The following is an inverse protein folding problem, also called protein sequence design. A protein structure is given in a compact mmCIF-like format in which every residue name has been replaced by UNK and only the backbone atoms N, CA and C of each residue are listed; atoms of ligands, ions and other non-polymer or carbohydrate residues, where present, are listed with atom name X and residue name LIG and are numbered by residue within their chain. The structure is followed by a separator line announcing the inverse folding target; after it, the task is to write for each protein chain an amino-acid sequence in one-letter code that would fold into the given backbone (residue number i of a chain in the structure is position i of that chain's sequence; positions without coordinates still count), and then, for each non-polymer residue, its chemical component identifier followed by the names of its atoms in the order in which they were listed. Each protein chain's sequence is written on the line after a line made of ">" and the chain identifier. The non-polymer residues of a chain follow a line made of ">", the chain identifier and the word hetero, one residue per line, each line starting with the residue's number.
data_IF_807250065025
#
_entry.id   IF_807250065025
#
_cell.length_a   1.000
_cell.length_b   1.000
_cell.length_c   1.000
_cell.angle_alpha   90.00
_cell.angle_beta   90.00
_cell.angle_gamma   90.00
#
_symmetry.space_group_name_H-M   'P 1'
#
loop_
_entity.id
_entity.type
_entity.pdbx_description
1 polymer ?
#
# COMPACT_ATOMS: atom_id res chain seq x y z
N UNK A 1 -3.28 46.19 -0.76
CA UNK A 1 -4.08 46.60 -1.85
C UNK A 1 -5.35 45.93 -2.40
N UNK A 2 -6.58 46.39 -2.18
CA UNK A 2 -7.79 45.30 -2.84
C UNK A 2 -7.74 45.22 -4.06
N UNK A 3 -8.00 43.93 -4.78
CA UNK A 3 -8.10 43.86 -6.25
C UNK A 3 -9.89 43.53 -6.16
N UNK A 4 -10.30 44.29 -7.21
CA UNK A 4 -12.19 43.80 -7.52
C UNK A 4 -11.66 42.88 -8.72
N UNK A 5 -12.60 41.27 -9.05
CA UNK A 5 -12.77 41.02 -10.01
C UNK A 5 -14.00 40.56 -9.98
N UNK A 6 -14.42 40.67 -11.78
CA UNK A 6 -15.84 40.60 -12.19
C UNK A 6 -16.22 39.62 -13.25
N UNK A 7 -16.57 38.54 -12.47
CA UNK A 7 -17.01 37.75 -13.45
C UNK A 7 -18.11 37.38 -14.47
N UNK A 8 -18.06 37.61 -15.96
CA UNK A 8 -19.66 38.13 -16.68
C UNK A 8 -20.04 36.66 -17.62
N UNK A 9 -20.73 36.44 -17.95
CA UNK A 9 -21.35 35.20 -18.76
C UNK A 9 -21.88 34.22 -17.67
N UNK A 10 -21.84 34.16 -16.30
CA UNK A 10 -22.19 32.89 -15.84
C UNK A 10 -23.82 33.18 -15.86
N UNK A 11 -23.88 31.66 -16.21
CA UNK A 11 -25.12 30.92 -16.50
C UNK A 11 -25.77 31.24 -14.97
N UNK A 12 -26.93 31.64 -14.46
CA UNK A 12 -27.80 31.36 -13.51
C UNK A 12 -27.35 30.14 -12.99
N UNK A 13 -27.69 28.80 -13.38
CA UNK A 13 -27.68 27.50 -13.19
C UNK A 13 -25.94 27.42 -12.20
N UNK A 14 -25.31 27.63 -12.88
CA UNK A 14 -23.70 27.67 -12.68
C UNK A 14 -24.05 28.56 -11.57
N UNK A 15 -24.77 29.81 -11.26
CA UNK A 15 -24.09 30.60 -10.18
C UNK A 15 -24.69 30.19 -9.01
N UNK A 16 -26.19 29.20 -9.00
CA UNK A 16 -26.69 28.27 -8.15
C UNK A 16 -26.25 27.71 -7.04
N UNK A 17 -25.39 26.60 -8.46
CA UNK A 17 -24.62 25.38 -8.16
C UNK A 17 -23.25 25.74 -7.69
N UNK A 18 -23.00 26.81 -7.95
CA UNK A 18 -21.46 27.82 -7.15
C UNK A 18 -21.97 28.08 -5.43
N UNK A 19 -23.26 28.59 -5.57
CA UNK A 19 -23.79 29.10 -3.78
C UNK A 19 -23.93 27.94 -3.51
N UNK A 20 -24.48 26.58 -3.91
CA UNK A 20 -24.97 25.64 -3.18
C UNK A 20 -23.73 24.61 -3.00
N UNK A 21 -22.59 24.95 -3.38
CA UNK A 21 -21.41 23.69 -3.24
C UNK A 21 -20.63 24.75 -1.83
N UNK A 22 -20.70 26.28 -2.17
CA UNK A 22 -20.57 26.95 -0.60
C UNK A 22 -20.79 26.81 0.50
N UNK A 23 -22.28 26.49 0.41
CA UNK A 23 -23.12 25.90 1.56
C UNK A 23 -22.34 24.95 2.09
N UNK A 24 -22.54 23.85 0.91
CA UNK A 24 -22.31 22.32 1.57
C UNK A 24 -21.05 22.37 2.32
N UNK A 25 -19.97 23.14 1.64
CA UNK A 25 -18.91 22.93 2.79
C UNK A 25 -18.26 23.85 3.75
N UNK A 26 -19.20 24.38 4.25
CA UNK A 26 -19.47 25.51 4.99
C UNK A 26 -18.40 26.58 5.25
N UNK A 27 -17.85 27.49 3.62
CA UNK A 27 -17.60 28.65 3.79
C UNK A 27 -18.32 29.76 4.28
N UNK A 28 -17.40 30.31 4.94
CA UNK A 28 -18.09 31.45 5.83
C UNK A 28 -18.53 32.92 4.79
N UNK A 29 -18.15 33.00 3.67
CA UNK A 29 -18.75 33.68 2.74
C UNK A 29 -18.57 33.00 1.18
N UNK A 30 -19.31 33.33 0.30
CA UNK A 30 -19.60 32.59 -1.34
C UNK A 30 -17.97 33.71 -2.04
N UNK A 31 -17.59 34.48 -1.10
CA UNK A 31 -15.93 35.37 -1.76
C UNK A 31 -15.21 34.38 -1.55
N UNK A 32 -15.16 33.83 -0.41
CA UNK A 32 -14.08 32.89 0.47
C UNK A 32 -13.83 31.85 -0.09
N UNK A 33 -14.92 30.94 -0.63
CA UNK A 33 -15.09 29.94 -1.45
C UNK A 33 -14.55 30.35 -3.13
N UNK A 34 -14.90 31.29 -3.62
CA UNK A 34 -14.42 31.68 -5.04
C UNK A 34 -12.75 32.23 -4.46
N UNK A 35 -12.15 32.70 -3.68
CA UNK A 35 -10.67 32.71 -3.32
C UNK A 35 -10.11 31.07 -3.69
N UNK A 36 -10.71 30.71 -2.67
CA UNK A 36 -10.29 28.72 -2.39
C UNK A 36 -9.91 28.73 -3.80
N UNK A 37 -11.39 28.49 -4.94
CA UNK A 37 -11.21 28.00 -6.21
C UNK A 37 -10.04 28.74 -7.26
N UNK A 38 -9.55 30.41 -6.82
CA UNK A 38 -8.82 30.48 -7.70
C UNK A 38 -7.45 29.91 -7.03
N UNK A 39 -7.20 30.15 -5.85
CA UNK A 39 -5.76 29.55 -5.29
C UNK A 39 -5.21 28.08 -5.83
N UNK A 40 -6.93 27.37 -5.63
CA UNK A 40 -6.58 25.97 -6.81
C UNK A 40 -6.05 26.14 -8.13
N UNK A 41 -6.56 27.29 -8.47
CA UNK A 41 -6.11 27.01 -10.19
C UNK A 41 -4.45 27.05 -10.12
N UNK A 42 -4.08 28.60 -9.53
CA UNK A 42 -2.77 28.81 -9.39
C UNK A 42 -2.33 27.97 -8.80
N UNK A 43 -2.55 26.67 -7.67
CA UNK A 43 -1.64 25.85 -7.10
C UNK A 43 -1.57 24.87 -8.17
N UNK A 44 -2.26 24.51 -8.93
CA UNK A 44 -2.43 23.57 -9.65
C UNK A 44 -2.14 23.79 -11.28
N UNK A 45 -1.43 24.89 -11.67
CA UNK A 45 -1.30 25.57 -12.65
C UNK A 45 -2.83 25.38 -13.90
N UNK A 46 -3.67 25.66 -13.47
CA UNK A 46 -5.23 25.89 -13.99
C UNK A 46 -5.30 23.92 -14.52
N UNK A 47 -4.22 23.57 -14.26
CA UNK A 47 -4.71 21.62 -14.69
C UNK A 47 -5.80 20.91 -13.69
N UNK A 48 -6.90 20.35 -14.51
CA UNK A 48 -7.83 19.40 -13.61
C UNK A 48 -7.20 18.54 -13.25
N UNK A 49 -7.78 17.73 -12.23
CA UNK A 49 -7.82 16.84 -11.46
C UNK A 49 -7.19 15.30 -12.51
N UNK A 50 -7.15 15.55 -13.57
CA UNK A 50 -7.01 14.37 -14.29
C UNK A 50 -5.84 14.76 -15.18
N UNK A 51 -5.39 16.09 -14.87
CA UNK A 51 -4.22 16.97 -15.84
C UNK A 51 -2.86 16.93 -14.44
N UNK A 52 -3.18 16.54 -13.65
CA UNK A 52 -2.74 16.55 -12.76
C UNK A 52 -1.16 15.91 -12.24
N UNK A 53 -0.23 16.00 -12.04
CA UNK A 53 0.82 15.50 -11.68
C UNK A 53 0.70 14.12 -10.53
N UNK A 54 -0.37 14.81 -9.67
CA UNK A 54 -0.76 13.88 -8.62
C UNK A 54 -1.54 12.63 -8.80
N UNK A 55 -2.43 12.40 -9.96
CA UNK A 55 -3.68 11.73 -10.05
C UNK A 55 -2.50 10.36 -11.34
N UNK A 56 -1.30 11.39 -11.65
CA UNK A 56 -0.29 10.16 -12.27
C UNK A 56 0.56 9.26 -11.47
N UNK A 57 1.01 10.30 -10.48
CA UNK A 57 1.36 9.76 -8.91
C UNK A 57 0.94 8.62 -8.43
N UNK A 58 -0.85 8.93 -8.05
CA UNK A 58 -1.39 7.92 -7.28
C UNK A 58 -1.80 6.67 -8.26
N UNK A 59 -1.63 6.70 -9.50
CA UNK A 59 -1.93 5.46 -10.27
C UNK A 59 -0.28 4.98 -10.14
N UNK A 60 0.63 5.24 -10.41
CA UNK A 60 1.96 4.87 -10.13
C UNK A 60 1.85 4.31 -9.08
N UNK A 61 1.24 4.62 -7.57
CA UNK A 61 2.10 4.29 -6.15
C UNK A 61 1.04 3.11 -6.37
N UNK A 62 -0.36 3.21 -7.31
CA UNK A 62 -1.15 2.24 -7.04
C UNK A 62 -0.69 0.60 -7.88
N UNK A 63 0.04 1.13 -9.08
CA UNK A 63 0.58 -0.36 -9.92
C UNK A 63 1.78 -0.64 -8.66
N UNK A 64 3.00 -0.09 -8.43
CA UNK A 64 3.97 -0.36 -7.04
C UNK A 64 2.83 -1.22 -6.16
N UNK A 65 2.21 -0.67 -5.42
CA UNK A 65 1.30 -1.66 -4.62
C UNK A 65 1.07 -3.08 -4.62
N UNK A 66 0.14 -3.18 -6.11
CA UNK A 66 0.08 -4.51 -6.88
C UNK A 66 1.24 -5.54 -7.04
N UNK A 67 2.22 -4.83 -7.12
CA UNK A 67 3.61 -5.42 -7.55
C UNK A 67 4.22 -6.45 -6.59
N UNK A 68 4.08 -5.28 -4.72
CA UNK A 68 4.68 -5.82 -3.82
C UNK A 68 3.51 -6.66 -3.37
N UNK A 69 2.46 -6.87 -3.39
CA UNK A 69 1.31 -7.40 -2.94
C UNK A 69 1.65 -8.71 -3.60
N UNK A 70 2.02 -9.15 -5.03
CA UNK A 70 2.47 -10.53 -5.94
C UNK A 70 3.55 -10.82 -4.70
N UNK A 71 4.46 -10.02 -4.76
CA UNK A 71 6.17 -10.25 -4.42
C UNK A 71 5.65 -11.06 -2.95
N UNK A 72 5.12 -10.19 -2.01
CA UNK A 72 4.60 -10.92 -0.80
C UNK A 72 4.03 -12.12 -0.68
N UNK A 73 2.95 -12.27 -1.68
CA UNK A 73 2.69 -14.06 -1.84
C UNK A 73 3.82 -14.65 -2.87
N UNK A 74 4.36 -14.77 -3.12
CA UNK A 74 5.55 -15.40 -3.75
C UNK A 74 6.61 -15.81 -2.34
N UNK A 75 7.03 -14.65 -1.64
CA UNK A 75 7.71 -15.03 -0.35
C UNK A 75 6.87 -15.83 0.60
N UNK A 76 5.68 -15.89 0.54
CA UNK A 76 5.06 -16.37 1.70
C UNK A 76 4.76 -18.00 1.54
N UNK A 77 4.56 -18.07 0.13
CA UNK A 77 4.61 -19.32 -0.51
C UNK A 77 6.04 -20.29 -0.21
N UNK A 78 7.06 -19.24 -0.26
CA UNK A 78 8.55 -19.82 -0.28
C UNK A 78 8.69 -19.81 1.19
N UNK A 79 8.32 -19.30 2.16
CA UNK A 79 8.25 -19.54 3.40
C UNK A 79 7.76 -21.00 4.34
N UNK A 80 6.32 -20.99 3.40
CA UNK A 80 5.72 -22.04 4.04
C UNK A 80 6.38 -23.51 3.18
N UNK A 81 7.24 -23.85 1.95
CA UNK A 81 7.63 -24.48 1.77
C UNK A 81 9.02 -24.79 2.32
N UNK A 82 9.92 -23.58 2.69
CA UNK A 82 10.99 -24.02 3.72
C UNK A 82 10.52 -24.14 4.94
N UNK A 83 9.65 -24.25 4.80
CA UNK A 83 9.20 -24.58 6.71
C UNK A 83 9.30 -26.41 6.76
N UNK A 84 8.44 -26.52 5.32
CA UNK A 84 7.90 -28.07 5.33
C UNK A 84 9.40 -28.79 5.50
N UNK A 85 10.33 -28.15 4.49
CA UNK A 85 11.81 -28.86 4.39
C UNK A 85 12.13 -28.90 5.28
N UNK A 86 12.23 -27.60 6.66
CA UNK A 86 12.90 -27.52 7.85
C UNK A 86 12.67 -28.92 8.29
N UNK A 87 10.89 -29.04 8.46
CA UNK A 87 10.34 -30.22 9.51
C UNK A 87 11.17 -31.77 9.20
N UNK A 88 10.99 -32.29 7.86
CA UNK A 88 11.89 -33.18 7.54
C UNK A 88 13.12 -32.89 7.76
N UNK A 89 14.33 -31.78 7.68
CA UNK A 89 15.47 -32.12 8.03
C UNK A 89 16.08 -32.52 9.21
N UNK A 90 14.62 -31.59 10.15
CA UNK A 90 14.68 -32.16 11.53
C UNK A 90 14.31 -33.38 11.89
N UNK A 91 13.53 -34.26 10.85
CA UNK A 91 13.12 -35.50 11.63
C UNK A 91 13.77 -36.23 10.97
N UNK A 92 14.67 -35.91 9.94
CA UNK A 92 15.91 -36.95 9.87
C UNK A 92 17.46 -36.98 10.18
N UNK A 93 16.98 -35.75 10.99
CA UNK A 93 18.28 -35.77 11.72
C UNK A 93 18.33 -36.04 13.22
N UNK A 94 17.12 -36.51 13.97
CA UNK A 94 16.90 -36.74 14.81
C UNK A 94 17.13 -38.67 14.41
N UNK A 95 16.59 -38.91 13.80
CA UNK A 95 15.94 -40.65 13.19
C UNK A 95 18.03 -40.95 12.78
N UNK A 96 18.81 -40.09 12.73
CA UNK A 96 20.10 -40.51 12.30
C UNK A 96 20.44 -40.40 13.93
N UNK A 97 21.01 -39.72 14.39
CA UNK A 97 21.26 -39.37 16.56
C UNK A 97 20.49 -40.79 16.77
N UNK A 98 19.29 -41.22 17.31
CA UNK A 98 18.92 -41.94 17.61
C UNK A 98 19.33 -43.36 16.92
N UNK A 99 19.84 -43.79 15.52
CA UNK A 99 20.31 -44.63 14.75
C UNK A 99 22.13 -44.91 15.20
N UNK A 100 22.56 -43.40 15.82
CA UNK A 100 23.98 -43.63 16.33
C UNK A 100 24.33 -44.02 17.63
N UNK A 101 22.96 -43.37 18.36
CA UNK A 101 23.25 -44.07 19.84
C UNK A 101 22.98 -45.36 19.59
N UNK A 102 22.12 -45.94 19.20
CA UNK A 102 21.83 -47.55 19.04
C UNK A 102 22.63 -48.27 18.50
N UNK A 103 23.47 -47.84 17.58
CA UNK A 103 24.67 -48.78 17.02
C UNK A 103 26.06 -48.69 17.71
N UNK A 104 26.00 -47.51 18.61
CA UNK A 104 26.86 -47.44 19.71
C UNK A 104 26.35 -48.36 21.05
N UNK A 105 25.27 -48.33 21.02
CA UNK A 105 24.67 -49.19 22.32
C UNK A 105 24.89 -51.01 21.71
N UNK A 106 25.34 -51.27 20.68
CA UNK A 106 25.14 -52.31 19.82
C UNK A 106 26.74 -52.53 19.85
N UNK A 107 27.27 -51.96 19.90
CA UNK A 107 28.91 -52.03 19.90
C UNK A 107 29.29 -52.48 21.13
N UNK A 108 29.05 -51.71 22.41
CA UNK A 108 29.02 -51.94 23.38
C UNK A 108 29.08 -52.85 24.29
N UNK A 109 27.45 -53.39 23.71
CA UNK A 109 27.28 -54.76 24.52
C UNK A 109 27.91 -56.28 23.63
N UNK A 110 27.97 -55.81 22.53
CA UNK A 110 29.18 -56.78 22.18
C UNK A 110 30.50 -56.61 22.37
N UNK A 111 31.09 -55.31 22.78
CA UNK A 111 32.45 -55.78 23.28
C UNK A 111 32.59 -55.70 25.00
N UNK A 112 31.62 -55.81 25.86
CA UNK A 112 30.98 -56.17 26.97
C UNK A 112 30.65 -57.60 26.89
N UNK A 113 30.58 -58.22 25.73
CA UNK A 113 30.70 -60.01 26.14
C UNK A 113 29.45 -60.96 25.48
N UNK A 114 28.39 -60.33 25.24
CA UNK A 114 27.24 -60.95 25.40
C UNK A 114 26.52 -62.05 26.21
#
# INVERSE_FOLDING_TARGET
>A
MTKNFMIRNVSDDMFEQLHTIAKKYHYASFNEFMLSQLENIVMNDGLNLYENQFAETLSAIKEQQAQILELLLKNEISLTAFSAKQDIVEDLTLHWLRFMDDVDALEAERRAGG
#
